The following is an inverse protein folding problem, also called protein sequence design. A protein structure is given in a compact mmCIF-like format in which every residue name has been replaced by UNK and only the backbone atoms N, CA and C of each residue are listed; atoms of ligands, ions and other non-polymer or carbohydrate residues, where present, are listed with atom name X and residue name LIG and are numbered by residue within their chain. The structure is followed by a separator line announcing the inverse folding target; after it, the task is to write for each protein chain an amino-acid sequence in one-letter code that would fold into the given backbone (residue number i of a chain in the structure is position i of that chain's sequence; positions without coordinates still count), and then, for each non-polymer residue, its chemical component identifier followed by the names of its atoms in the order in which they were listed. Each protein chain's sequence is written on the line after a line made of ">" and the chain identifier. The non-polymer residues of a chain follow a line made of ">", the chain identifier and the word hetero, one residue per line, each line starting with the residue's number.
data_IF_093599044978
#
_entry.id   IF_093599044978
#
_cell.length_a   1.000
_cell.length_b   1.000
_cell.length_c   1.000
_cell.angle_alpha   90.00
_cell.angle_beta   90.00
_cell.angle_gamma   90.00
#
_symmetry.space_group_name_H-M   'P 1'
#
loop_
_entity.id
_entity.type
_entity.pdbx_description
1 polymer ?
#
# COMPACT_ATOMS: atom_id res chain seq x y z
N UNK A 1 6.88 16.49 10.53
CA UNK A 1 6.28 14.85 11.18
C UNK A 1 6.97 13.79 10.48
N UNK A 2 8.24 13.54 10.49
CA UNK A 2 8.70 12.77 9.88
C UNK A 2 7.86 10.83 10.27
N UNK A 3 7.40 10.79 8.99
CA UNK A 3 6.32 8.82 8.89
C UNK A 3 7.31 8.07 8.55
N UNK A 4 7.05 7.01 9.91
CA UNK A 4 8.02 5.48 9.51
C UNK A 4 7.26 4.83 8.36
N UNK A 5 8.26 4.33 7.90
CA UNK A 5 7.55 2.94 6.92
C UNK A 5 8.31 1.57 7.64
N UNK A 6 7.26 0.77 7.69
CA UNK A 6 7.24 -0.34 8.25
C UNK A 6 6.84 -1.35 6.99
N UNK A 7 7.78 -2.56 6.60
CA UNK A 7 7.42 -3.50 5.72
C UNK A 7 7.26 -5.26 6.43
N UNK A 8 6.47 -5.09 5.96
CA UNK A 8 6.39 -7.08 6.63
C UNK A 8 7.08 -7.85 5.98
N UNK A 9 7.76 -9.08 6.69
CA UNK A 9 8.84 -9.87 5.68
C UNK A 9 7.59 -9.99 5.01
N UNK A 10 6.23 -10.42 4.50
CA UNK A 10 5.54 -11.04 3.83
C UNK A 10 5.39 -10.09 2.93
N UNK A 11 5.25 -8.67 2.52
CA UNK A 11 5.63 -7.71 1.85
C UNK A 11 7.16 -7.94 1.06
N UNK A 12 8.00 -7.74 1.99
CA UNK A 12 9.33 -7.98 1.21
C UNK A 12 9.13 -8.95 0.12
N UNK A 13 8.97 -10.07 0.56
CA UNK A 13 8.65 -11.42 -0.81
C UNK A 13 7.96 -10.90 -1.42
N UNK A 14 7.11 -10.56 -1.58
CA UNK A 14 5.82 -10.35 -2.10
C UNK A 14 6.18 -9.26 -3.34
N UNK A 15 7.12 -8.12 -2.74
CA UNK A 15 7.51 -7.47 -3.53
C UNK A 15 8.13 -7.86 -4.46
N UNK A 16 9.30 -8.52 -3.82
CA UNK A 16 10.87 -9.07 -4.88
C UNK A 16 9.95 -9.87 -5.73
N UNK A 17 8.93 -11.02 -5.48
CA UNK A 17 8.06 -11.74 -6.31
C UNK A 17 7.79 -10.70 -8.05
N UNK A 18 7.02 -9.37 -7.16
CA UNK A 18 6.26 -8.66 -8.49
C UNK A 18 7.47 -7.91 -8.64
N UNK A 19 8.61 -7.57 -8.74
CA UNK A 19 9.89 -7.38 -9.51
C UNK A 19 10.06 -7.88 -10.43
N UNK A 20 10.24 -9.52 -9.95
CA UNK A 20 10.73 -10.64 -10.76
C UNK A 20 9.58 -10.94 -11.97
N UNK A 21 8.52 -10.39 -11.83
CA UNK A 21 7.34 -10.29 -13.18
C UNK A 21 7.20 -9.49 -13.31
N UNK A 22 8.23 -8.17 -13.49
CA UNK A 22 8.40 -7.24 -14.33
C UNK A 22 8.14 -5.97 -14.09
N UNK A 23 7.39 -5.81 -12.46
CA UNK A 23 6.45 -4.74 -11.80
C UNK A 23 7.89 -3.66 -11.67
N UNK A 24 7.45 -2.20 -11.97
CA UNK A 24 8.09 -1.30 -11.46
C UNK A 24 8.59 -0.90 -10.05
N UNK A 25 9.35 -1.03 -9.45
CA UNK A 25 9.73 -0.29 -8.44
C UNK A 25 9.25 1.47 -8.05
N UNK A 26 9.24 2.18 -9.51
CA UNK A 26 9.12 3.18 -9.28
C UNK A 26 7.90 3.81 -9.23
N UNK A 27 6.06 3.05 -9.72
CA UNK A 27 5.47 2.88 -9.45
C UNK A 27 5.01 2.96 -8.66
N UNK A 28 5.69 1.71 -7.47
CA UNK A 28 5.35 1.80 -6.34
C UNK A 28 5.73 3.17 -5.37
N UNK A 29 6.92 3.51 -5.22
CA UNK A 29 6.99 4.64 -4.96
C UNK A 29 6.85 5.82 -5.33
N UNK A 30 5.87 5.81 -6.30
CA UNK A 30 5.18 7.04 -6.68
C UNK A 30 3.54 7.20 -5.43
N UNK A 31 3.52 6.06 -5.65
CA UNK A 31 2.06 5.55 -4.84
C UNK A 31 2.70 6.17 -3.22
N UNK A 32 3.77 5.27 -2.66
CA UNK A 32 4.27 5.33 -0.85
C UNK A 32 4.15 6.98 -1.00
N UNK A 33 5.27 8.10 -2.30
CA UNK A 33 5.50 9.18 -1.84
C UNK A 33 4.25 10.29 -1.95
N UNK A 34 2.97 9.77 -2.92
CA UNK A 34 1.84 10.62 -2.36
C UNK A 34 1.24 10.08 -1.00
N UNK A 35 1.28 9.24 -0.92
CA UNK A 35 0.67 8.83 0.56
C UNK A 35 1.59 9.26 1.49
N UNK A 36 2.78 9.44 1.65
CA UNK A 36 3.51 10.26 2.55
C UNK A 36 3.35 11.40 2.48
N UNK A 37 3.10 12.34 1.73
CA UNK A 37 2.80 13.87 1.50
C UNK A 37 1.52 13.98 2.04
N UNK A 38 0.49 13.34 1.56
CA UNK A 38 -0.58 13.86 2.06
C UNK A 38 -0.85 13.16 3.61
N UNK A 39 -0.35 12.23 4.31
CA UNK A 39 -0.41 11.71 6.17
C UNK A 39 0.75 13.22 6.58
N UNK A 40 1.11 13.57 5.87
CA UNK A 40 2.23 14.38 6.55
C UNK A 40 1.25 15.90 7.04
N UNK A 41 0.51 16.26 5.66
CA UNK A 41 -1.06 17.14 6.39
C UNK A 41 -1.81 16.78 7.11
N UNK A 42 -1.84 15.61 7.70
CA UNK A 42 -2.95 14.82 8.49
C UNK A 42 -3.02 13.93 7.90
N UNK A 43 -3.27 12.55 9.23
CA UNK A 43 -3.40 11.36 9.23
C UNK A 43 -4.71 10.93 7.90
N UNK A 44 -5.43 11.51 8.52
CA UNK A 44 -6.45 11.03 7.50
C UNK A 44 -6.29 11.51 5.76
N UNK A 45 -5.82 12.85 5.62
CA UNK A 45 -5.46 12.76 4.61
C UNK A 45 -4.87 11.67 3.40
N UNK A 46 -4.44 10.49 3.98
CA UNK A 46 -4.42 9.55 3.33
C UNK A 46 -5.30 9.27 2.23
N UNK A 47 -6.84 9.15 2.09
CA UNK A 47 -8.17 9.12 1.64
C UNK A 47 -8.01 9.85 0.56
N UNK A 48 -7.29 11.58 0.87
CA UNK A 48 -6.61 11.80 -1.13
C UNK A 48 -6.41 11.63 -2.06
N UNK A 49 -5.96 10.47 -1.88
CA UNK A 49 -5.02 9.39 -3.02
C UNK A 49 -5.78 9.70 -4.15
N UNK A 50 -5.59 9.95 -5.15
CA UNK A 50 -6.12 10.11 -6.72
C UNK A 50 -6.67 8.81 -6.77
N UNK A 51 -8.60 8.89 -7.55
CA UNK A 51 -8.97 7.85 -7.69
C UNK A 51 -8.90 6.99 -8.72
N UNK A 52 -7.59 7.20 -9.89
CA UNK A 52 -7.21 6.13 -10.09
C UNK A 52 -6.64 5.17 -9.32
N UNK A 53 -5.98 4.94 -7.98
CA UNK A 53 -5.71 4.64 -7.34
C UNK A 53 -6.69 3.39 -6.65
N UNK A 54 -7.92 3.75 -7.13
CA UNK A 54 -8.87 2.76 -6.18
C UNK A 54 -8.64 2.45 -4.71
N UNK A 55 -8.12 3.43 -3.95
CA UNK A 55 -8.56 3.35 -2.67
C UNK A 55 -9.70 2.71 -2.05
N UNK A 56 -9.38 1.72 -1.13
CA UNK A 56 -10.49 1.43 -0.01
C UNK A 56 -10.18 1.03 0.89
N UNK A 57 -11.78 0.19 1.50
CA UNK A 57 -11.21 -0.24 3.19
C UNK A 57 -11.45 -1.46 3.23
N UNK A 58 -10.81 -2.72 3.34
CA UNK A 58 -11.01 -3.89 3.36
C UNK A 58 -12.04 -4.54 4.57
N UNK A 59 -12.76 -5.80 4.35
CA UNK A 59 -13.18 -6.04 5.44
C UNK A 59 -12.79 -7.65 5.62
N UNK A 60 -13.69 -8.09 6.72
CA UNK A 60 -13.47 -9.89 6.85
C UNK A 60 -11.92 -9.97 7.38
N UNK A 61 -10.78 -10.57 7.10
CA UNK A 61 -9.82 -11.06 7.46
C UNK A 61 -8.64 -9.39 7.83
N UNK A 62 -8.83 -8.91 6.81
CA UNK A 62 -7.98 -7.86 6.73
C UNK A 62 -8.62 -6.35 7.34
N UNK A 63 -9.64 -6.92 8.00
CA UNK A 63 -10.52 -5.45 8.91
C UNK A 63 -9.47 -4.40 9.31
N UNK A 64 -9.55 -3.11 8.55
CA UNK A 64 -8.79 -2.41 9.70
C UNK A 64 -7.63 -1.58 8.70
N UNK A 65 -7.88 -2.61 7.36
CA UNK A 65 -6.81 -2.65 6.53
C UNK A 65 -7.08 -1.75 4.78
N UNK A 66 -6.19 -0.76 4.62
CA UNK A 66 -6.74 -0.38 3.64
C UNK A 66 -5.82 -0.55 1.93
N UNK A 67 -7.06 -0.84 0.60
CA UNK A 67 -5.78 -1.06 -0.37
C UNK A 67 -5.94 -0.13 -1.34
N UNK A 68 -4.75 -0.25 -1.81
CA UNK A 68 -5.27 1.09 -3.41
C UNK A 68 -3.73 -0.06 -4.29
N UNK A 69 -4.39 0.55 -5.66
CA UNK A 69 -3.96 -0.13 -7.20
C UNK A 69 -3.03 0.86 -7.52
N UNK A 70 -1.75 0.03 -6.98
CA UNK A 70 -0.66 0.43 -8.06
C UNK A 70 -0.63 0.72 -9.01
N UNK A 71 -1.01 0.04 -9.72
CA UNK A 71 -1.53 -0.75 -11.01
C UNK A 71 -2.68 -1.17 -11.38
N UNK A 72 -3.59 -1.54 -12.48
CA UNK A 72 -4.77 -2.15 -12.52
C UNK A 72 -4.92 -3.77 -11.48
N UNK A 73 -4.34 -4.30 -11.77
CA UNK A 73 -3.47 -5.83 -10.92
C UNK A 73 -2.32 -5.96 -10.01
N UNK A 74 -1.95 -4.83 -9.34
CA UNK A 74 -0.64 -4.74 -8.11
C UNK A 74 -1.58 -3.93 -7.29
N UNK A 75 -1.78 -4.53 -6.37
CA UNK A 75 -2.40 -3.70 -5.05
C UNK A 75 -1.14 -3.92 -4.15
N UNK A 76 -1.91 -2.38 -3.04
CA UNK A 76 -0.72 -2.44 -2.08
C UNK A 76 -1.66 -2.33 -0.86
N UNK A 77 -1.91 -3.16 0.28
CA UNK A 77 -2.54 -3.30 1.12
C UNK A 77 -1.56 -2.61 2.56
N UNK A 78 -2.14 -1.76 2.97
CA UNK A 78 -0.95 -1.02 4.11
C UNK A 78 -2.18 -0.85 5.26
N UNK A 79 -1.52 -0.33 6.54
CA UNK A 79 -2.80 0.07 7.89
C UNK A 79 -1.35 1.21 8.26
N UNK A 80 -2.21 1.94 8.83
CA UNK A 80 -2.03 3.53 9.33
C UNK A 80 -2.40 3.16 10.88
N UNK A 81 -1.17 3.94 12.01
CA UNK A 81 -1.52 4.42 13.32
C UNK A 81 -0.14 5.05 13.52
N UNK A 82 -0.33 5.12 14.93
CA UNK A 82 0.65 6.02 15.75
C UNK A 82 2.36 5.90 15.27
N UNK A 83 2.58 4.43 14.90
CA UNK A 83 3.79 4.30 14.39
C UNK A 83 4.17 4.19 13.17
N UNK A 84 3.04 4.44 12.01
CA UNK A 84 3.43 4.94 11.07
C UNK A 84 2.46 4.20 10.01
N UNK A 85 3.33 4.01 8.59
CA UNK A 85 3.03 3.74 7.33
C UNK A 85 3.07 2.04 7.64
N UNK A 86 2.46 0.92 7.52
CA UNK A 86 2.71 -0.52 7.38
C UNK A 86 2.30 -0.70 6.35
N UNK A 87 3.46 -1.55 5.36
CA UNK A 87 3.14 -1.72 4.35
C UNK A 87 3.12 -3.64 4.26
N UNK A 88 1.85 -3.89 4.45
CA UNK A 88 1.67 -5.27 5.03
C UNK A 88 1.56 -6.28 3.97
N UNK A 89 0.77 -6.55 2.43
CA UNK A 89 0.88 -6.90 1.30
C UNK A 89 1.21 -6.07 0.44
N UNK A 90 1.54 -7.05 -0.83
CA UNK A 90 1.45 -6.48 -2.22
C UNK A 90 1.49 -7.49 -3.17
N UNK A 91 0.69 -7.59 -4.37
CA UNK A 91 0.93 -8.75 -5.12
C UNK A 91 -0.91 -8.37 -6.01
N UNK A 92 -1.43 -9.61 -7.08
CA UNK A 92 -2.41 -9.79 -7.69
C UNK A 92 -3.61 -9.73 -6.72
N UNK A 93 -5.19 -9.56 -7.02
CA UNK A 93 -6.23 -9.90 -6.12
C UNK A 93 -5.73 -11.29 -5.89
N UNK A 94 -5.30 -12.54 -7.23
CA UNK A 94 -4.89 -13.47 -6.56
C UNK A 94 -4.36 -14.25 -5.67
N UNK A 95 -3.45 -13.39 -5.33
CA UNK A 95 -1.88 -13.49 -4.77
C UNK A 95 -2.21 -13.28 -3.34
N UNK A 96 -3.22 -12.32 -3.10
CA UNK A 96 -3.97 -11.73 -2.24
C UNK A 96 -4.74 -12.47 -0.95
N UNK A 97 -6.09 -12.37 -2.11
CA UNK A 97 -7.66 -12.74 -1.54
C UNK A 97 -7.86 -13.99 -2.40
N UNK A 98 -6.97 -15.28 -2.23
CA UNK A 98 -7.13 -16.13 -2.90
C UNK A 98 -8.23 -17.01 -1.77
#
# INVERSE_FOLDING_TARGET
>A
MNINIISTTKFDKEFKLSLRRGKKKENLDKVINLLLDNINKGIEHHLLLPEKYCLHKLIGKYKGYWECHIEPDWLLVYYLDDEGLRLERTGTHNDIFK
#
